data_IF_696330682700
#
_entry.id   IF_696330682700
#
_cell.length_a   1.000
_cell.length_b   1.000
_cell.length_c   1.000
_cell.angle_alpha   90.00
_cell.angle_beta   90.00
_cell.angle_gamma   90.00
#
_symmetry.space_group_name_H-M   'P 1'
#
loop_
_entity.id
_entity.type
_entity.pdbx_description
1 polymer ?
#
# COMPACT_ATOMS: atom_id res chain seq x y z
N UNK A 1 -9.02 -29.82 19.90
CA UNK A 1 -8.51 -29.25 18.30
C UNK A 1 -8.05 -28.11 19.04
N UNK A 2 -6.78 -27.86 17.80
CA UNK A 2 -5.90 -26.77 18.16
C UNK A 2 -6.92 -25.36 17.40
N UNK A 3 -6.25 -24.78 18.47
CA UNK A 3 -7.45 -23.19 18.23
C UNK A 3 -6.39 -22.79 17.05
N UNK A 4 -7.06 -22.03 16.00
CA UNK A 4 -6.41 -21.07 15.07
C UNK A 4 -6.51 -20.19 15.18
N UNK A 5 -5.69 -19.12 15.04
CA UNK A 5 -5.51 -17.71 15.62
C UNK A 5 -4.82 -16.85 14.08
N UNK A 6 -5.79 -15.97 13.72
CA UNK A 6 -4.87 -14.98 12.66
C UNK A 6 -4.28 -14.07 13.02
N UNK A 7 -2.31 -14.21 12.02
CA UNK A 7 -1.69 -13.18 12.82
C UNK A 7 -1.86 -12.29 11.36
N UNK A 8 -2.42 -12.42 10.26
CA UNK A 8 -1.77 -11.33 9.51
C UNK A 8 -2.78 -11.95 8.27
N UNK A 9 -3.46 -10.81 7.89
CA UNK A 9 -4.12 -10.73 6.61
C UNK A 9 -3.66 -9.81 5.45
N UNK A 10 -3.38 -10.53 4.09
CA UNK A 10 -3.56 -9.84 3.10
C UNK A 10 -4.09 -9.65 2.08
N UNK A 11 -4.62 -8.26 1.49
CA UNK A 11 -5.40 -8.08 1.08
C UNK A 11 -5.04 -7.86 -0.51
N UNK A 12 -5.81 -7.57 -1.70
CA UNK A 12 -5.84 -6.69 -3.15
C UNK A 12 -6.97 -5.80 -3.86
N UNK A 13 -6.25 -5.49 -3.96
CA UNK A 13 -7.60 -3.92 -4.88
C UNK A 13 -7.13 -3.60 -5.92
N UNK A 14 -7.99 -2.59 -6.57
CA UNK A 14 -7.54 -1.74 -7.59
C UNK A 14 -8.29 -0.49 -7.58
N UNK A 15 -8.08 0.62 -7.12
CA UNK A 15 -8.61 1.76 -6.80
C UNK A 15 -8.94 2.75 -8.55
N UNK A 16 -7.86 2.45 -9.27
CA UNK A 16 -7.98 3.41 -10.88
C UNK A 16 -7.59 2.29 -12.06
N UNK A 17 -7.47 2.77 -13.07
CA UNK A 17 -6.51 1.96 -14.26
C UNK A 17 -5.07 2.70 -13.98
N UNK A 18 -5.11 3.33 -13.72
CA UNK A 18 -3.59 4.34 -13.60
C UNK A 18 -3.41 5.45 -12.54
N UNK A 19 -2.32 5.56 -11.20
CA UNK A 19 -2.20 6.67 -10.64
C UNK A 19 -0.69 7.11 -10.68
N UNK A 20 -0.78 8.31 -10.40
CA UNK A 20 0.21 9.51 -10.19
C UNK A 20 0.97 9.26 -8.92
N UNK A 21 1.66 8.42 -9.13
CA UNK A 21 2.31 8.14 -7.27
C UNK A 21 3.21 9.10 -7.28
N UNK A 22 3.47 10.30 -8.05
CA UNK A 22 4.34 11.24 -7.46
C UNK A 22 3.53 12.26 -6.88
N UNK A 23 2.20 12.56 -7.51
CA UNK A 23 0.98 13.79 -7.21
C UNK A 23 1.06 12.80 -5.34
N UNK A 24 0.92 11.38 -5.40
CA UNK A 24 0.58 10.49 -4.46
C UNK A 24 1.05 10.92 -3.33
N UNK A 25 2.41 10.85 -3.40
CA UNK A 25 3.38 11.25 -2.55
C UNK A 25 3.65 12.53 -1.94
N UNK A 26 3.42 13.22 -2.97
CA UNK A 26 3.04 14.44 -2.85
C UNK A 26 1.87 15.41 -1.83
N UNK A 27 0.97 14.65 -1.46
CA UNK A 27 -0.21 14.06 -0.88
C UNK A 27 -0.71 13.65 0.47
N UNK A 28 0.22 12.72 0.47
CA UNK A 28 0.33 12.24 1.71
C UNK A 28 1.79 12.17 2.57
N UNK A 29 1.45 12.26 3.72
CA UNK A 29 2.41 12.75 4.69
C UNK A 29 3.96 11.66 5.14
N UNK A 30 2.87 10.64 5.28
CA UNK A 30 3.72 9.28 5.35
C UNK A 30 3.78 8.13 4.06
N UNK A 31 3.90 8.84 3.48
CA UNK A 31 4.30 8.04 1.77
C UNK A 31 5.15 7.99 1.39
N UNK A 32 6.04 6.60 1.45
CA UNK A 32 7.46 6.59 1.38
C UNK A 32 7.47 6.45 -0.39
N UNK A 33 7.85 6.84 -1.32
CA UNK A 33 8.04 6.98 -2.70
C UNK A 33 9.24 6.83 -3.54
N UNK A 34 10.07 5.75 -3.71
CA UNK A 34 11.53 5.93 -4.14
C UNK A 34 11.67 5.04 -5.53
N UNK A 35 11.01 5.62 -6.57
CA UNK A 35 10.92 4.29 -7.43
C UNK A 35 12.11 4.41 -8.09
N UNK A 36 13.74 4.44 -7.97
CA UNK A 36 14.91 3.63 -8.64
C UNK A 36 14.82 2.59 -7.92
N UNK A 37 14.60 2.74 -6.51
CA UNK A 37 14.63 1.46 -5.21
C UNK A 37 13.38 0.44 -5.39
N UNK A 38 12.24 0.94 -5.09
CA UNK A 38 11.19 -0.11 -5.59
C UNK A 38 9.91 0.89 -6.36
N UNK A 39 9.44 0.25 -7.45
CA UNK A 39 8.30 0.88 -8.35
C UNK A 39 6.93 1.19 -7.75
N UNK A 40 7.33 0.52 -6.26
CA UNK A 40 5.48 1.12 -5.90
C UNK A 40 5.68 2.14 -4.43
N UNK A 41 4.36 2.40 -4.43
CA UNK A 41 4.33 3.83 -2.88
C UNK A 41 3.95 2.90 -1.80
N UNK A 42 4.95 2.97 -0.99
CA UNK A 42 4.50 2.56 0.27
C UNK A 42 3.66 3.43 1.30
N UNK A 43 2.56 2.84 1.98
CA UNK A 43 2.08 3.98 2.56
C UNK A 43 1.71 2.93 4.03
N UNK A 44 1.79 3.69 5.17
CA UNK A 44 1.75 3.13 6.46
C UNK A 44 0.84 3.93 7.37
N UNK A 45 -0.53 2.97 8.14
CA UNK A 45 -1.37 3.29 8.85
C UNK A 45 -1.21 3.24 10.20
N UNK A 46 -1.20 4.25 10.80
CA UNK A 46 -1.22 3.61 12.22
C UNK A 46 -2.24 3.14 13.04
N UNK A 47 -3.36 3.64 12.67
CA UNK A 47 -4.77 2.64 12.82
C UNK A 47 -5.81 2.59 11.84
N UNK A 48 -6.06 1.39 11.39
CA UNK A 48 -5.50 0.25 12.01
C UNK A 48 -4.44 -0.05 10.90
N UNK A 49 -3.52 -0.70 12.27
CA UNK A 49 -1.71 -0.80 11.86
C UNK A 49 -1.72 -1.52 10.08
N UNK A 50 -1.50 -0.93 9.25
CA UNK A 50 -1.30 -1.71 7.88
C UNK A 50 -0.24 -0.78 7.42
N UNK A 51 0.49 -1.83 6.58
CA UNK A 51 0.95 -0.81 4.91
C UNK A 51 -0.02 -1.32 3.90
N UNK A 52 0.23 -0.46 2.83
CA UNK A 52 -0.37 -0.55 1.83
C UNK A 52 0.62 -0.06 0.46
N UNK A 53 0.99 -0.91 -0.37
CA UNK A 53 1.35 -1.12 -1.31
C UNK A 53 0.85 -0.52 -2.43
N UNK A 54 1.16 0.58 -3.36
CA UNK A 54 0.15 1.45 -4.72
C UNK A 54 1.25 1.34 -5.66
N UNK A 55 0.72 1.04 -6.53
CA UNK A 55 1.65 1.01 -7.86
C UNK A 55 0.73 1.69 -9.53
N UNK A 56 1.55 2.25 -9.84
CA UNK A 56 1.09 3.02 -11.21
C UNK A 56 -0.46 2.30 -11.91
N UNK A 57 -0.15 1.07 -11.47
CA UNK A 57 -1.29 0.41 -12.63
C UNK A 57 -2.70 0.49 -11.79
N UNK A 58 -2.49 1.03 -10.27
CA UNK A 58 -3.86 1.41 -9.95
C UNK A 58 -3.87 0.35 -8.76
N UNK A 59 -3.82 -1.19 -8.89
CA UNK A 59 -3.30 -1.79 -7.92
C UNK A 59 -2.92 -1.29 -6.56
N UNK A 60 -3.53 -1.98 -5.72
CA UNK A 60 -2.71 -2.13 -3.92
C UNK A 60 -3.07 -3.18 -3.22
N UNK A 61 -2.22 -3.58 -2.58
CA UNK A 61 -2.03 -5.03 -1.81
C UNK A 61 -1.49 -4.22 -0.22
#
# INVERSE_FOLDING_TARGET
MPEVIVENIVASTSFAEKLDLDAIAQSLEEAEYEPEQFPGLVYRLDEPKTATLLFRSGKAN
#
